data_IF_377089556092
#
_entry.id   IF_377089556092
#
_cell.length_a   1.000
_cell.length_b   1.000
_cell.length_c   1.000
_cell.angle_alpha   90.00
_cell.angle_beta   90.00
_cell.angle_gamma   90.00
#
_symmetry.space_group_name_H-M   'P 1'
#
loop_
_entity.id
_entity.type
_entity.pdbx_description
1 polymer ?
#
# COMPACT_ATOMS: atom_id res chain seq x y z
N UNK A 1 -18.28 -16.04 -10.28
CA UNK A 1 -19.16 -15.77 -11.15
C UNK A 1 -19.82 -15.02 -12.14
N UNK A 2 -20.48 -15.40 -13.39
CA UNK A 2 -20.78 -14.92 -14.11
C UNK A 2 -21.09 -13.39 -14.21
N UNK A 3 -22.27 -13.42 -13.07
CA UNK A 3 -22.77 -12.12 -12.60
C UNK A 3 -21.70 -11.04 -12.45
N UNK A 4 -20.33 -11.54 -11.76
CA UNK A 4 -19.14 -10.45 -11.44
C UNK A 4 -18.83 -9.44 -12.35
N UNK A 5 -19.12 -10.20 -14.01
CA UNK A 5 -18.92 -9.15 -15.37
C UNK A 5 -19.81 -7.71 -15.24
N UNK A 6 -20.99 -7.72 -14.42
CA UNK A 6 -21.31 -6.29 -13.90
C UNK A 6 -20.39 -5.66 -14.20
N UNK A 7 -19.43 -5.76 -12.82
CA UNK A 7 -18.43 -4.58 -12.45
C UNK A 7 -17.86 -4.17 -14.19
N UNK A 8 -17.82 -4.66 -14.81
CA UNK A 8 -16.79 -4.30 -16.32
C UNK A 8 -17.73 -3.21 -16.85
N UNK A 9 -19.08 -3.22 -16.47
CA UNK A 9 -20.10 -2.58 -17.18
C UNK A 9 -20.71 -1.11 -16.52
N UNK A 10 -20.08 -1.01 -15.39
CA UNK A 10 -20.64 0.14 -14.60
C UNK A 10 -19.91 1.03 -14.41
N UNK A 11 -20.53 2.56 -14.83
CA UNK A 11 -19.59 3.31 -14.68
C UNK A 11 -19.27 3.53 -13.21
N UNK A 12 -18.06 4.58 -12.72
CA UNK A 12 -17.41 4.36 -11.66
C UNK A 12 -18.63 5.12 -10.65
N UNK A 13 -19.65 5.95 -10.95
CA UNK A 13 -21.00 6.26 -9.80
C UNK A 13 -21.41 5.11 -9.93
N UNK A 14 -22.31 4.02 -10.86
CA UNK A 14 -22.35 2.60 -10.32
C UNK A 14 -21.65 1.51 -9.49
N UNK A 15 -20.51 1.69 -10.06
CA UNK A 15 -19.93 0.87 -9.10
C UNK A 15 -19.54 1.26 -7.56
N UNK A 16 -19.68 2.81 -7.11
CA UNK A 16 -19.98 3.29 -6.18
C UNK A 16 -21.47 2.98 -5.02
N UNK A 17 -22.42 2.82 -6.27
CA UNK A 17 -24.19 2.70 -5.64
C UNK A 17 -24.08 1.44 -5.49
N UNK A 18 -23.15 0.58 -6.23
CA UNK A 18 -23.24 -1.00 -6.22
C UNK A 18 -22.51 -1.76 -5.04
N UNK A 19 -21.32 -0.58 -4.40
CA UNK A 19 -20.61 -1.41 -3.46
C UNK A 19 -21.33 -0.50 -1.95
N UNK A 20 -21.98 0.48 -2.16
CA UNK A 20 -23.32 0.55 -1.13
C UNK A 20 -24.16 -0.24 -0.99
N UNK A 21 -24.77 -0.54 -1.71
CA UNK A 21 -25.93 -1.33 -2.18
C UNK A 21 -25.76 -3.01 -1.59
N UNK A 22 -24.62 -3.32 -1.66
CA UNK A 22 -24.28 -4.38 -1.38
C UNK A 22 -23.65 -4.09 0.27
N UNK A 23 -23.06 -3.34 0.09
CA UNK A 23 -22.41 -2.93 2.03
C UNK A 23 -21.40 -3.85 1.80
N UNK A 24 -20.31 -3.55 0.93
CA UNK A 24 -19.01 -4.25 0.81
C UNK A 24 -17.88 -3.08 1.75
N UNK A 25 -18.47 -2.29 2.29
CA UNK A 25 -17.78 -1.73 3.12
C UNK A 25 -18.23 -2.47 4.64
N UNK A 26 -18.63 -3.05 5.38
CA UNK A 26 -18.89 -3.63 6.13
C UNK A 26 -19.44 -4.95 6.07
N UNK A 27 -18.81 -5.74 5.12
CA UNK A 27 -19.52 -7.31 4.99
C UNK A 27 -18.20 -7.99 5.87
N UNK A 28 -18.62 -9.25 6.27
CA UNK A 28 -17.61 -9.91 6.76
C UNK A 28 -16.24 -10.30 6.23
N UNK A 29 -15.23 -10.42 6.92
CA UNK A 29 -13.96 -10.46 6.31
C UNK A 29 -14.05 -11.55 5.22
N UNK A 30 -13.83 -13.44 6.09
CA UNK A 30 -14.71 -14.52 5.02
C UNK A 30 -15.20 -14.16 3.96
N UNK A 31 -16.32 -13.46 3.35
CA UNK A 31 -17.18 -12.76 2.13
C UNK A 31 -16.48 -12.45 1.28
N UNK A 32 -15.18 -11.31 2.00
CA UNK A 32 -14.29 -10.22 1.35
C UNK A 32 -13.02 -11.24 0.83
N UNK A 33 -12.59 -12.52 1.05
CA UNK A 33 -11.76 -13.17 1.06
C UNK A 33 -11.91 -13.83 -0.55
N UNK A 34 -13.44 -14.65 -0.68
CA UNK A 34 -14.01 -15.43 -1.78
C UNK A 34 -14.27 -13.98 -2.37
N UNK A 35 -14.62 -13.19 -2.41
CA UNK A 35 -14.65 -12.04 -3.10
C UNK A 35 -13.90 -11.63 -4.11
N UNK A 36 -12.46 -10.94 -3.19
CA UNK A 36 -10.78 -10.99 -4.02
C UNK A 36 -10.74 -12.13 -5.02
N UNK A 37 -10.93 -13.37 -4.68
CA UNK A 37 -10.59 -14.36 -5.33
C UNK A 37 -11.43 -14.66 -6.48
N UNK A 38 -12.95 -14.30 -6.35
CA UNK A 38 -13.39 -14.32 -7.72
C UNK A 38 -13.38 -13.07 -8.49
N UNK A 39 -12.54 -11.95 -8.08
CA UNK A 39 -11.96 -10.88 -8.56
C UNK A 39 -10.75 -11.24 -9.49
N UNK A 40 -9.85 -12.38 -8.90
CA UNK A 40 -9.13 -12.61 -9.59
C UNK A 40 -9.13 -13.71 -10.59
N UNK A 41 -10.27 -14.51 -10.87
CA UNK A 41 -10.38 -14.98 -11.51
C UNK A 41 -11.64 -14.22 -12.63
N UNK A 42 -11.73 -12.91 -12.34
CA UNK A 42 -12.48 -12.52 -13.35
C UNK A 42 -12.11 -11.88 -14.90
N UNK A 43 -12.45 -11.93 -15.72
CA UNK A 43 -11.82 -11.98 -16.96
C UNK A 43 -12.93 -11.36 -18.01
N UNK A 44 -12.38 -10.30 -18.68
CA UNK A 44 -11.22 -9.43 -18.54
C UNK A 44 -11.52 -8.50 -17.08
N UNK A 45 -10.22 -8.54 -16.68
CA UNK A 45 -9.54 -8.09 -15.91
C UNK A 45 -10.13 -6.80 -15.32
N UNK A 46 -10.80 -5.50 -14.44
CA UNK A 46 -11.43 -4.80 -13.95
C UNK A 46 -10.07 -3.77 -14.83
N UNK A 47 -10.60 -2.30 -14.91
CA UNK A 47 -10.13 -1.48 -15.68
C UNK A 47 -9.71 -0.62 -14.38
N UNK A 48 -8.31 0.68 -14.61
CA UNK A 48 -7.83 1.08 -13.01
C UNK A 48 -8.78 1.86 -12.30
N UNK A 49 -9.84 2.57 -12.68
CA UNK A 49 -10.62 3.22 -12.36
C UNK A 49 -11.87 2.26 -11.34
N UNK A 50 -12.08 1.38 -11.48
CA UNK A 50 -13.27 0.22 -11.45
C UNK A 50 -12.42 -0.21 -10.27
N UNK A 51 -10.76 -0.77 -10.36
CA UNK A 51 -10.07 -1.74 -9.19
C UNK A 51 -9.66 -0.67 -8.22
N UNK A 52 -9.48 0.51 -8.27
CA UNK A 52 -9.40 1.74 -7.48
C UNK A 52 -10.53 2.19 -6.31
N UNK A 53 -11.81 2.02 -7.14
CA UNK A 53 -12.79 2.17 -6.97
C UNK A 53 -13.40 0.89 -5.18
N UNK A 54 -13.22 -0.33 -5.79
CA UNK A 54 -13.11 -1.48 -5.37
C UNK A 54 -11.61 -1.66 -3.94
N UNK A 55 -11.10 -1.07 -4.20
CA UNK A 55 -9.81 -0.83 -3.10
C UNK A 55 -10.39 -0.26 -2.02
N UNK A 56 -10.74 0.90 -2.72
CA UNK A 56 -11.56 1.93 -1.35
C UNK A 56 -12.84 1.24 -0.79
N UNK A 57 -14.00 0.94 -1.43
CA UNK A 57 -14.72 0.67 -1.11
C UNK A 57 -14.94 -1.02 0.24
N UNK A 58 -13.60 -1.78 -0.41
CA UNK A 58 -13.57 -3.42 0.02
C UNK A 58 -12.32 -2.72 1.75
N UNK A 59 -11.65 -2.21 1.46
CA UNK A 59 -10.11 -2.20 2.32
C UNK A 59 -10.13 -0.55 2.83
N UNK A 60 -10.57 0.75 2.82
CA UNK A 60 -10.27 1.92 2.85
C UNK A 60 -10.41 1.99 4.21
N UNK A 61 -11.99 1.34 5.08
CA UNK A 61 -12.72 1.64 6.06
C UNK A 61 -12.06 0.98 7.09
N UNK A 62 -11.61 -0.27 6.57
CA UNK A 62 -11.21 -1.08 7.57
C UNK A 62 -10.23 -0.98 8.43
N UNK A 63 -9.03 -0.93 7.06
CA UNK A 63 -7.63 -0.54 7.20
C UNK A 63 -7.93 0.77 8.47
N UNK A 64 -8.34 2.13 7.99
CA UNK A 64 -8.49 3.04 8.80
C UNK A 64 -8.69 2.83 10.26
N UNK A 65 -9.47 1.83 10.41
CA UNK A 65 -10.30 1.30 11.47
C UNK A 65 -9.38 0.78 12.66
N UNK A 66 -8.24 0.25 12.05
CA UNK A 66 -7.82 -0.90 12.48
C UNK A 66 -6.84 -0.12 14.11
N UNK A 67 -7.35 -0.78 15.16
CA UNK A 67 -6.46 -0.63 16.26
C UNK A 67 -5.87 -2.32 17.28
N UNK A 68 -5.82 -3.22 16.24
CA UNK A 68 -5.14 -4.06 16.01
C UNK A 68 -4.33 -4.56 15.26
N UNK A 69 -3.10 -5.45 14.95
CA UNK A 69 -2.65 -6.39 13.68
C UNK A 69 -4.06 -7.06 12.45
N UNK A 70 -3.81 -6.38 11.56
CA UNK A 70 -4.80 -6.93 10.37
C UNK A 70 -5.33 -8.62 11.13
N UNK A 71 -6.70 -8.99 10.86
CA UNK A 71 -7.03 -10.34 10.70
C UNK A 71 -6.52 -10.90 9.65
N UNK A 72 -6.08 -12.50 9.97
CA UNK A 72 -5.75 -13.20 8.69
C UNK A 72 -6.77 -13.21 7.47
N UNK A 73 -7.93 -12.96 7.51
CA UNK A 73 -8.94 -13.00 6.39
C UNK A 73 -8.74 -11.82 5.69
N UNK A 74 -8.61 -10.79 6.75
CA UNK A 74 -8.30 -8.94 6.19
C UNK A 74 -6.78 -9.27 5.08
N UNK A 75 -6.17 -9.88 5.77
CA UNK A 75 -4.57 -9.71 4.97
C UNK A 75 -5.02 -10.94 3.94
N UNK A 76 -5.27 -12.11 3.56
CA UNK A 76 -5.58 -12.86 2.60
C UNK A 76 -6.52 -12.37 2.15
N UNK A 77 -6.79 -11.19 2.01
CA UNK A 77 -8.29 -10.39 0.98
C UNK A 77 -7.09 -9.21 0.75
N UNK A 78 -6.60 -8.46 0.96
CA UNK A 78 -5.56 -7.27 0.76
C UNK A 78 -4.22 -8.44 -0.56
N UNK A 79 -3.83 -8.89 0.27
CA UNK A 79 -2.87 -9.82 -0.79
C UNK A 79 -3.53 -10.41 -1.69
N UNK A 80 -4.58 -11.09 -2.26
CA UNK A 80 -5.26 -11.46 -3.11
C UNK A 80 -5.85 -10.38 -4.08
N UNK A 81 -6.06 -9.52 -3.40
CA UNK A 81 -6.47 -8.18 -4.52
C UNK A 81 -5.21 -7.24 -4.84
N UNK A 82 -4.20 -6.97 -4.15
CA UNK A 82 -3.01 -6.50 -4.66
C UNK A 82 -2.31 -7.26 -5.74
N UNK A 83 -2.33 -8.90 -5.89
CA UNK A 83 -1.75 -9.16 -6.91
C UNK A 83 -2.19 -9.66 -7.77
N UNK A 84 -3.03 -8.91 -8.56
CA UNK A 84 -3.39 -8.20 -9.89
C UNK A 84 -3.83 -7.50 -9.97
N UNK A 85 -4.42 -6.24 -9.07
CA UNK A 85 -4.87 -5.02 -8.64
C UNK A 85 -3.43 -4.23 -7.96
N UNK A 86 -2.57 -4.60 -8.02
CA UNK A 86 -1.51 -3.81 -7.50
C UNK A 86 -1.35 -2.14 -7.22
N UNK A 87 -1.19 -1.60 -8.29
CA UNK A 87 -1.18 -0.13 -9.10
C UNK A 87 -2.28 0.75 -8.08
N UNK A 88 -3.09 0.21 -8.38
CA UNK A 88 -5.10 0.98 -7.89
C UNK A 88 -4.95 0.83 -6.67
N UNK A 89 -4.31 -0.09 -6.17
CA UNK A 89 -4.30 -0.58 -4.11
C UNK A 89 -3.32 0.20 -4.21
N UNK A 90 -2.81 0.21 -4.31
CA UNK A 90 -1.62 1.24 -4.01
C UNK A 90 -2.02 2.63 -3.96
N UNK A 91 -2.36 3.23 -4.99
CA UNK A 91 -2.55 4.57 -4.98
C UNK A 91 -3.77 5.22 -4.11
N UNK A 92 -4.58 4.27 -3.69
CA UNK A 92 -5.89 4.46 -3.18
C UNK A 92 -5.35 4.01 -1.13
N UNK A 93 -5.09 2.64 -1.18
CA UNK A 93 -4.57 2.36 0.55
C UNK A 93 -3.48 3.26 0.69
N UNK A 94 -2.31 2.85 0.06
CA UNK A 94 -1.17 3.67 1.26
C UNK A 94 -1.39 4.66 0.96
N UNK A 95 -1.24 5.39 -0.33
CA UNK A 95 -1.35 6.93 -0.18
C UNK A 95 -2.58 7.50 1.11
N UNK A 96 -3.92 6.86 1.08
CA UNK A 96 -4.67 7.43 2.01
C UNK A 96 -4.00 6.80 3.54
N UNK A 97 -3.96 5.63 4.07
CA UNK A 97 -2.88 5.54 5.14
C UNK A 97 -1.38 6.74 5.70
N UNK A 98 -0.87 6.89 4.47
CA UNK A 98 0.49 7.47 4.90
C UNK A 98 -0.36 8.91 5.02
N UNK A 99 -1.32 9.33 4.57
CA UNK A 99 -1.91 10.85 4.59
C UNK A 99 -2.94 10.99 5.93
N UNK A 100 -3.04 9.74 6.46
CA UNK A 100 -3.99 9.87 7.97
C UNK A 100 -3.09 10.54 9.17
N UNK A 101 -3.81 11.98 9.53
CA UNK A 101 -3.57 12.05 10.13
C UNK A 101 -3.48 11.57 12.13
N UNK A 102 -2.44 11.11 12.62
CA UNK A 102 -3.00 10.66 14.01
C UNK A 102 -3.42 9.17 15.02
N UNK A 103 -3.53 7.92 13.73
CA UNK A 103 -3.74 7.12 13.83
C UNK A 103 -2.79 5.86 12.72
N UNK A 104 -1.66 5.30 13.34
CA UNK A 104 -0.92 5.14 12.56
C UNK A 104 -0.16 3.76 12.85
N UNK A 105 0.02 3.51 14.04
CA UNK A 105 0.94 2.37 14.10
C UNK A 105 0.83 0.97 13.67
N UNK A 106 -0.59 0.44 13.70
CA UNK A 106 -1.68 -0.79 12.96
C UNK A 106 -1.63 -0.56 11.35
N UNK A 107 -1.75 0.30 10.94
CA UNK A 107 -1.86 0.75 9.38
C UNK A 107 -0.34 0.93 9.12
N UNK A 108 0.48 1.52 9.69
CA UNK A 108 1.77 2.06 9.29
C UNK A 108 2.72 0.25 9.02
N UNK A 109 2.25 -0.75 10.18
CA UNK A 109 2.64 -1.89 10.33
C UNK A 109 2.10 -2.94 9.19
N UNK A 110 0.58 -2.52 8.95
CA UNK A 110 -0.06 -3.13 7.36
C UNK A 110 0.90 -2.66 6.54
N UNK A 111 1.01 -1.43 6.02
CA UNK A 111 1.84 -1.11 4.78
C UNK A 111 3.32 -2.09 4.70
N UNK A 112 3.95 -2.09 5.86
CA UNK A 112 5.27 -2.49 5.79
C UNK A 112 5.09 -3.94 5.39
N UNK A 113 3.84 -5.05 5.96
CA UNK A 113 3.90 -6.41 5.87
C UNK A 113 3.64 -6.29 4.37
N UNK A 114 2.63 -5.48 3.85
CA UNK A 114 1.91 -5.88 2.32
C UNK A 114 3.55 -5.71 1.46
N UNK A 115 4.45 -4.34 1.80
CA UNK A 115 5.94 -4.10 1.23
C UNK A 115 6.34 -4.93 1.52
N UNK A 116 6.50 -5.99 2.58
CA UNK A 116 7.26 -6.98 2.27
C UNK A 116 7.04 -7.92 1.74
N UNK A 117 5.34 -8.70 1.82
CA UNK A 117 5.13 -9.91 1.49
C UNK A 117 4.32 -9.68 0.20
N UNK A 118 3.66 -8.77 -0.01
CA UNK A 118 2.55 -8.97 -1.32
C UNK A 118 2.48 -8.12 -2.47
N UNK A 119 3.70 -6.80 -1.99
CA UNK A 119 3.29 -6.00 -3.30
C UNK A 119 4.34 -6.35 -4.51
N UNK A 120 4.37 -6.52 -5.63
CA UNK A 120 5.37 -6.15 -7.03
C UNK A 120 6.17 -5.27 -6.97
N UNK A 121 7.20 -5.57 -7.41
CA UNK A 121 8.85 -4.90 -7.29
C UNK A 121 8.44 -3.20 -7.95
N UNK A 122 7.39 -2.76 -9.02
CA UNK A 122 7.42 -1.46 -9.27
C UNK A 122 5.97 -1.21 -8.31
N UNK A 123 5.56 -1.46 -7.43
CA UNK A 123 4.54 -1.09 -6.75
C UNK A 123 5.01 -0.78 -5.55
N UNK A 124 6.51 -1.56 -5.23
CA UNK A 124 6.87 -1.29 -3.43
C UNK A 124 8.08 0.24 -4.34
N UNK A 125 8.58 -0.04 -5.09
CA UNK A 125 8.94 1.59 -5.45
C UNK A 125 7.65 2.70 -5.78
N UNK A 126 6.24 2.49 -5.84
CA UNK A 126 5.35 3.06 -5.82
C UNK A 126 5.30 4.01 -4.39
N UNK A 127 5.23 3.16 -3.51
CA UNK A 127 4.81 3.26 -2.19
C UNK A 127 6.26 4.34 -1.51
N UNK A 128 7.98 3.99 -1.80
CA UNK A 128 8.78 4.58 -1.75
C UNK A 128 8.19 6.17 -1.97
N UNK A 129 7.82 6.31 -3.50
CA UNK A 129 7.52 7.70 -4.26
C UNK A 129 6.81 8.16 -3.29
N UNK A 130 5.89 7.65 -2.86
CA UNK A 130 4.55 8.39 -2.10
C UNK A 130 4.80 8.79 -0.69
N UNK A 131 6.09 8.21 -0.10
CA UNK A 131 6.18 8.27 1.49
C UNK A 131 7.40 9.27 1.67
N UNK A 132 8.21 9.37 0.37
CA UNK A 132 9.11 10.40 -0.14
C UNK A 132 8.81 12.23 -0.46
N UNK A 133 7.47 11.87 -0.97
CA UNK A 133 6.62 13.09 -1.39
C UNK A 133 6.18 13.86 -0.33
N UNK A 134 5.87 13.11 0.92
CA UNK A 134 5.59 13.82 2.65
C UNK A 134 6.93 14.30 3.07
N UNK A 135 6.35 14.99 4.33
CA UNK A 135 7.26 14.99 5.37
C UNK A 135 7.68 14.02 6.17
N UNK A 136 8.85 13.71 5.87
CA UNK A 136 9.15 12.02 6.69
C UNK A 136 9.03 12.49 8.02
N UNK A 137 8.50 11.64 8.85
CA UNK A 137 8.20 11.50 10.47
C UNK A 137 8.55 9.99 10.63
N UNK A 138 9.37 9.96 12.08
CA UNK A 138 9.73 8.77 12.44
C UNK A 138 8.40 7.62 12.31
N UNK A 139 7.46 7.79 12.05
CA UNK A 139 6.30 6.77 12.00
C UNK A 139 6.61 6.33 10.98
N UNK A 140 6.87 7.06 9.63
CA UNK A 140 6.82 6.34 8.20
C UNK A 140 8.57 6.28 8.00
N UNK A 141 9.32 5.61 9.49
CA UNK A 141 10.87 5.61 8.66
C UNK A 141 10.76 3.77 8.86
N UNK A 142 9.95 3.21 9.02
CA UNK A 142 9.59 1.87 9.14
C UNK A 142 9.58 1.49 7.54
N UNK A 143 8.56 2.40 7.09
CA UNK A 143 7.74 1.99 5.47
C UNK A 143 8.97 2.48 4.77
N UNK A 144 9.83 3.08 4.89
CA UNK A 144 11.37 3.03 4.03
C UNK A 144 12.07 2.17 3.93
N UNK A 145 12.32 1.69 5.83
CA UNK A 145 12.90 0.31 5.85
C UNK A 145 12.29 -0.39 5.39
N UNK A 146 11.02 -1.08 5.55
CA UNK A 146 10.17 -2.18 4.40
C UNK A 146 11.00 -1.98 3.27
N UNK A 147 10.74 -0.68 2.76
CA UNK A 147 11.27 -0.99 0.94
C UNK A 147 12.72 -1.20 0.75
N UNK A 148 13.45 -0.69 1.97
CA UNK A 148 15.17 -0.85 1.69
C UNK A 148 15.38 -2.48 1.83
N UNK A 149 14.77 -3.08 2.86
CA UNK A 149 15.05 -4.29 3.00
C UNK A 149 14.62 -5.35 2.08
N UNK A 150 13.45 -4.86 1.00
CA UNK A 150 13.69 -5.85 -0.41
C UNK A 150 14.42 -5.48 -1.57
N UNK A 151 15.53 -4.98 -0.99
CA UNK A 151 16.63 -4.48 -1.90
C UNK A 151 16.24 -4.85 -3.73
N UNK A 152 14.94 -3.72 -4.10
CA UNK A 152 14.84 -3.53 -5.45
C UNK A 152 15.66 -2.79 -5.81
N UNK A 153 16.45 -3.33 -7.13
CA UNK A 153 16.74 -1.92 -8.01
C UNK A 153 16.19 -0.74 -8.25
N UNK A 154 16.68 0.68 -7.58
CA UNK A 154 15.91 1.62 -8.15
C UNK A 154 16.32 2.35 -8.88
N UNK A 155 14.96 2.92 -9.95
CA UNK A 155 15.69 4.14 -10.80
C UNK A 155 16.64 5.49 -10.14
N UNK A 156 17.59 5.94 -10.98
CA UNK A 156 18.33 6.85 -9.83
C UNK A 156 17.23 8.10 -9.72
N UNK A 157 16.28 8.10 -10.16
CA UNK A 157 15.71 9.72 -9.71
C UNK A 157 15.01 9.34 -8.16
N UNK A 158 14.82 8.35 -8.21
CA UNK A 158 13.82 7.85 -7.04
C UNK A 158 15.02 7.68 -6.00
N UNK A 159 16.19 6.90 -6.10
CA UNK A 159 17.65 6.93 -5.16
C UNK A 159 18.05 8.20 -4.74
N UNK A 160 18.19 9.65 -5.81
CA UNK A 160 18.38 10.45 -5.48
C UNK A 160 17.39 11.22 -4.59
N UNK A 161 16.27 11.29 -4.49
CA UNK A 161 15.09 11.32 -4.09
C UNK A 161 15.41 10.83 -2.74
N UNK A 162 15.46 10.09 -2.77
CA UNK A 162 15.79 8.67 -1.17
C UNK A 162 16.66 10.07 -0.22
N UNK A 163 17.84 9.89 -0.74
CA UNK A 163 18.82 10.67 -0.36
C UNK A 163 18.85 12.01 0.14
N UNK A 164 18.78 12.88 -0.91
CA UNK A 164 18.12 13.83 -0.09
C UNK A 164 17.12 14.04 0.34
N UNK A 165 16.16 13.39 0.48
CA UNK A 165 14.99 13.24 1.75
C UNK A 165 15.80 12.89 2.86
N UNK A 166 16.76 11.94 2.83
CA UNK A 166 17.51 11.75 4.25
C UNK A 166 18.14 12.42 4.75
N UNK A 167 19.14 12.85 3.74
CA UNK A 167 19.82 14.12 4.12
C UNK A 167 19.27 15.08 5.41
N UNK A 168 18.40 15.84 4.01
CA UNK A 168 17.39 16.82 4.66
C UNK A 168 16.62 16.13 5.92
N UNK A 169 16.02 15.75 6.56
CA UNK A 169 15.96 15.33 7.58
C UNK A 169 16.53 14.44 9.05
N UNK A 170 18.08 14.67 8.53
CA UNK A 170 19.28 14.47 9.54
C UNK A 170 19.10 15.05 10.36
N UNK A 171 19.48 16.39 10.35
CA UNK A 171 18.90 17.07 11.81
C UNK A 171 17.88 16.91 12.87
N UNK A 172 16.59 16.71 11.96
CA UNK A 172 15.42 16.09 12.83
C UNK A 172 15.71 14.96 13.61
N UNK A 173 16.03 13.94 13.37
CA UNK A 173 16.41 13.04 13.41
C UNK A 173 17.64 12.49 13.87
N UNK A 174 18.34 13.46 14.24
CA UNK A 174 19.37 13.13 14.97
C UNK A 174 19.83 12.02 16.41
N UNK A 175 18.96 11.97 16.97
CA UNK A 175 18.61 11.03 18.49
C UNK A 175 18.18 9.77 17.79
N UNK A 176 17.66 9.56 16.51
CA UNK A 176 16.71 8.49 16.24
C UNK A 176 17.53 6.97 16.01
N UNK A 177 17.36 6.43 16.37
CA UNK A 177 17.99 5.29 16.39
C UNK A 177 17.41 4.33 15.16
N UNK A 178 15.99 4.40 14.72
CA UNK A 178 15.74 3.78 13.48
C UNK A 178 16.02 4.37 12.45
N UNK A 179 16.41 5.98 12.46
CA UNK A 179 16.66 6.44 11.03
C UNK A 179 18.61 6.32 11.12
N UNK A 180 19.17 6.17 12.50
CA UNK A 180 20.50 5.42 12.03
C UNK A 180 20.49 4.33 11.04
N UNK A 181 19.67 3.65 11.72
CA UNK A 181 19.62 2.38 10.83
C UNK A 181 19.20 2.35 9.40
N UNK A 182 17.96 2.70 9.32
CA UNK A 182 17.55 3.34 7.88
C UNK A 182 18.51 3.70 6.67
N UNK A 183 19.33 4.71 7.47
CA UNK A 183 20.53 5.07 6.52
C UNK A 183 21.68 4.11 6.57
N UNK A 184 22.45 3.24 7.56
CA UNK A 184 23.07 2.29 7.18
C UNK A 184 22.29 1.29 6.32
N UNK A 185 21.73 0.73 6.82
CA UNK A 185 20.89 -0.41 5.58
C UNK A 185 20.83 0.28 3.77
N UNK A 186 20.44 1.65 3.68
CA UNK A 186 20.20 1.88 2.72
C UNK A 186 21.51 2.12 1.87
N UNK A 187 23.02 2.57 2.73
CA UNK A 187 24.30 2.87 2.20
C UNK A 187 24.77 1.57 1.65
N UNK A 188 24.25 0.23 2.64
CA UNK A 188 24.81 -1.07 2.60
C UNK A 188 24.13 -1.96 1.26
N UNK A 189 23.02 -1.51 0.84
CA UNK A 189 22.12 -1.78 -0.04
C UNK A 189 22.25 -1.48 -1.30
N UNK A 190 22.55 -0.33 -1.59
CA UNK A 190 22.85 0.97 -2.68
C UNK A 190 24.13 0.90 -2.98
N UNK A 191 25.16 0.70 -2.26
CA UNK A 191 26.77 1.50 -2.33
C UNK A 191 27.30 1.41 -3.51
N UNK A 192 26.53 0.21 -4.22
CA UNK A 192 27.15 0.77 -5.78
C UNK A 192 26.34 1.46 -6.58
N UNK A 193 25.27 2.21 -6.10
CA UNK A 193 24.63 3.00 -7.13
C UNK A 193 24.98 4.71 -6.43
N UNK A 194 25.47 4.59 -4.50
CA UNK A 194 25.87 5.75 -4.73
C UNK A 194 26.99 6.04 -4.86
N UNK A 195 26.89 7.43 -5.58
CA UNK A 195 28.21 7.53 -5.95
C UNK A 195 29.14 8.65 -4.90
#
# INVERSE_FOLDING_TARGET
PPELRVLNNCSPSQLEGLCSFLQLSVCPEPLLVCFCGWLLALTPSLSYTSAAILAEQLFLRRVLSLTQPPSRHLMAALASFCSKYSQPFCCVLVAAVLQEPGKGAEQTKLVCELVEECLEPHCVQLVLRQVLEMTLSEKLLPVVQAVVARKEVLPLELLDLLVLTLCRQAPAFAASLDYAKLVTAMLSVYQSQVS
#
